data_IF_199085993447
#
_entry.id   IF_199085993447
#
_cell.length_a   1.000
_cell.length_b   1.000
_cell.length_c   1.000
_cell.angle_alpha   90.00
_cell.angle_beta   90.00
_cell.angle_gamma   90.00
#
_symmetry.space_group_name_H-M   'P 1'
#
loop_
_entity.id
_entity.type
_entity.pdbx_description
1 polymer ?
#
# COMPACT_ATOMS: atom_id res chain seq x y z
N UNK A 1 2.87 2.32 -20.98
CA UNK A 1 3.19 3.18 -19.38
C UNK A 1 3.70 1.40 -18.86
N UNK A 2 4.45 2.15 -17.21
CA UNK A 2 4.57 0.46 -16.71
C UNK A 2 3.71 0.49 -15.49
N UNK A 3 3.23 -0.43 -14.12
CA UNK A 3 3.32 -0.17 -12.94
C UNK A 3 4.35 -1.33 -11.79
N UNK A 4 4.45 -0.46 -11.19
CA UNK A 4 5.58 -0.43 -10.58
C UNK A 4 5.20 -1.09 -9.12
N UNK A 5 5.09 -1.86 -8.31
CA UNK A 5 4.93 -2.22 -7.08
C UNK A 5 6.03 -2.37 -5.86
N UNK A 6 6.02 -1.79 -4.70
CA UNK A 6 7.20 -2.24 -3.62
C UNK A 6 6.71 -2.56 -2.32
N UNK A 7 7.18 -3.78 -2.00
CA UNK A 7 6.28 -4.76 -0.76
C UNK A 7 6.90 -3.97 0.26
N UNK A 8 6.44 -4.22 1.61
CA UNK A 8 6.57 -3.55 3.16
C UNK A 8 7.72 -3.56 3.46
N UNK A 9 9.17 -4.32 2.97
CA UNK A 9 10.36 -4.30 3.40
C UNK A 9 11.34 -2.94 2.58
N UNK A 10 10.62 -3.15 1.08
CA UNK A 10 10.74 -1.50 0.63
C UNK A 10 10.97 -0.59 0.75
N UNK A 11 9.81 -0.39 1.80
CA UNK A 11 9.51 0.98 2.15
C UNK A 11 9.67 1.28 4.05
N UNK A 12 10.16 0.22 4.51
CA UNK A 12 10.58 -0.07 5.95
C UNK A 12 10.66 1.24 6.64
N UNK A 13 11.76 2.08 5.88
CA UNK A 13 12.67 2.87 6.71
C UNK A 13 12.69 3.98 5.63
N UNK A 14 13.55 5.43 5.74
CA UNK A 14 13.98 6.23 5.22
C UNK A 14 14.84 5.54 4.03
N UNK A 15 15.72 5.20 4.65
CA UNK A 15 17.00 4.64 3.42
C UNK A 15 15.90 3.67 2.36
N UNK A 16 15.18 2.70 2.74
CA UNK A 16 14.47 2.09 1.81
C UNK A 16 13.65 3.00 0.97
N UNK A 17 13.16 3.85 1.25
CA UNK A 17 12.16 4.74 0.49
C UNK A 17 13.21 5.84 -0.27
N UNK A 18 14.44 5.89 0.25
CA UNK A 18 15.41 6.52 -1.19
C UNK A 18 16.16 5.21 -2.49
N UNK A 19 15.96 4.26 -2.12
CA UNK A 19 16.36 3.30 -2.67
C UNK A 19 15.21 3.31 -4.04
N UNK A 20 13.85 3.42 -3.35
CA UNK A 20 12.52 3.57 -4.30
C UNK A 20 12.65 4.27 -5.10
N UNK A 21 12.90 5.55 -5.20
CA UNK A 21 12.89 6.93 -5.06
C UNK A 21 13.76 6.88 -6.29
N UNK A 22 15.35 6.19 -5.97
CA UNK A 22 15.96 6.11 -7.23
C UNK A 22 15.32 5.08 -8.18
N UNK A 23 15.28 3.82 -8.17
CA UNK A 23 14.52 3.05 -9.15
C UNK A 23 13.42 3.39 -10.00
N UNK A 24 12.30 4.68 -9.46
CA UNK A 24 11.56 4.68 -9.94
C UNK A 24 12.00 5.76 -10.82
N UNK A 25 12.38 6.73 -10.58
CA UNK A 25 13.33 8.01 -11.03
C UNK A 25 14.46 7.27 -12.65
N UNK A 26 14.86 6.14 -12.11
CA UNK A 26 15.47 5.25 -13.82
C UNK A 26 14.00 5.00 -14.66
N UNK A 27 12.99 4.99 -14.34
CA UNK A 27 11.98 4.83 -14.88
C UNK A 27 11.08 5.65 -15.58
N UNK A 28 11.65 6.59 -15.48
CA UNK A 28 10.23 8.00 -15.62
C UNK A 28 10.00 8.04 -17.01
N UNK A 29 11.16 7.66 -18.11
CA UNK A 29 10.35 7.79 -19.72
C UNK A 29 9.48 6.39 -19.99
N UNK A 30 8.99 5.77 -18.97
CA UNK A 30 8.35 4.55 -19.25
C UNK A 30 6.68 4.92 -18.56
N UNK A 31 6.60 6.05 -18.42
CA UNK A 31 5.39 6.86 -17.52
C UNK A 31 5.24 5.57 -16.13
N UNK A 32 5.73 5.51 -14.98
CA UNK A 32 5.65 4.92 -13.87
C UNK A 32 4.30 5.33 -12.98
N UNK A 33 3.73 4.19 -12.88
CA UNK A 33 2.69 3.75 -11.92
C UNK A 33 3.12 3.45 -10.77
N UNK A 34 3.16 4.12 -9.85
CA UNK A 34 3.70 3.40 -8.59
C UNK A 34 2.53 2.91 -7.63
N UNK A 35 2.60 1.69 -6.93
CA UNK A 35 1.98 1.20 -5.76
C UNK A 35 2.79 0.62 -5.17
N UNK A 36 2.50 0.97 -3.52
CA UNK A 36 3.30 0.62 -1.95
C UNK A 36 2.34 -0.13 -1.32
N UNK A 37 3.13 -1.00 -0.45
CA UNK A 37 2.00 -1.73 0.61
C UNK A 37 2.49 -0.59 1.99
N UNK A 38 1.96 -1.15 3.11
CA UNK A 38 2.15 -0.47 3.96
C UNK A 38 3.59 -0.88 4.92
N UNK A 39 4.33 -0.32 5.35
CA UNK A 39 5.50 0.20 6.14
C UNK A 39 5.78 -1.30 6.75
N UNK A 40 6.87 -1.60 6.42
CA UNK A 40 7.26 -3.28 7.37
C UNK A 40 6.82 -3.48 8.66
N UNK A 41 5.76 -4.29 8.97
CA UNK A 41 5.05 -4.86 10.33
C UNK A 41 4.13 -4.18 10.41
N UNK A 42 3.77 -2.85 9.65
CA UNK A 42 3.07 -2.13 10.11
C UNK A 42 1.02 -2.82 10.13
N UNK A 43 0.95 -3.55 9.09
CA UNK A 43 -0.07 -4.13 8.97
C UNK A 43 -0.69 -5.43 10.25
N UNK A 44 0.04 -6.13 10.62
CA UNK A 44 0.48 -6.95 11.59
C UNK A 44 -0.04 -6.03 13.19
N UNK A 45 0.56 -4.71 12.94
CA UNK A 45 0.74 -4.00 14.22
C UNK A 45 -0.71 -3.78 13.97
N UNK A 46 -1.52 -3.13 12.94
CA UNK A 46 -2.94 -2.93 12.76
C UNK A 46 -3.82 -3.99 13.27
N UNK A 47 -3.54 -5.10 13.02
CA UNK A 47 -3.96 -6.34 13.62
C UNK A 47 -4.16 -6.49 14.32
N UNK A 48 -3.19 -6.76 15.42
CA UNK A 48 -2.89 -6.59 16.84
C UNK A 48 -4.06 -5.71 17.57
N UNK A 49 -3.63 -4.43 17.08
CA UNK A 49 -4.40 -3.36 17.80
C UNK A 49 -5.98 -3.43 17.57
N UNK A 50 -6.26 -3.93 16.90
CA UNK A 50 -7.54 -4.31 16.41
C UNK A 50 -8.13 -5.30 17.22
N UNK A 51 -7.21 -6.64 17.62
CA UNK A 51 -7.85 -7.58 19.06
C UNK A 51 -7.68 -6.93 19.97
N UNK A 52 -6.69 -6.49 20.10
CA UNK A 52 -6.57 -5.70 21.43
C UNK A 52 -8.24 -4.97 22.09
N UNK A 53 -8.45 -4.16 21.07
CA UNK A 53 -8.96 -3.22 21.18
C UNK A 53 -10.41 -3.37 20.59
N UNK A 54 -11.28 -4.62 20.30
CA UNK A 54 -12.18 -5.65 20.22
C UNK A 54 -12.11 -6.32 21.90
N UNK A 55 -11.14 -7.34 22.61
CA UNK A 55 -11.02 -7.78 24.15
C UNK A 55 -11.29 -6.45 25.39
N UNK A 56 -11.31 -4.97 24.59
CA UNK A 56 -11.74 -4.04 25.58
C UNK A 56 -10.25 -3.22 26.31
N UNK A 57 -9.33 -3.97 26.02
CA UNK A 57 -7.80 -3.26 25.94
C UNK A 57 -7.45 -2.12 25.05
N UNK A 58 -8.21 -1.42 25.42
CA UNK A 58 -8.12 0.25 24.55
C UNK A 58 -6.61 1.10 24.85
N UNK A 59 -6.28 0.48 26.24
CA UNK A 59 -5.04 1.52 26.83
C UNK A 59 -4.13 1.23 25.55
N UNK A 60 -3.84 -0.77 25.66
CA UNK A 60 -2.54 -1.12 25.52
C UNK A 60 -2.74 -0.77 23.62
N UNK A 61 -3.71 -0.59 23.22
CA UNK A 61 -4.25 -0.71 21.38
C UNK A 61 -3.83 1.04 21.03
N UNK A 62 -4.35 1.91 21.91
CA UNK A 62 -4.06 3.61 21.85
C UNK A 62 -2.02 3.80 22.27
N UNK A 63 -1.56 2.82 23.37
CA UNK A 63 -0.18 3.10 23.46
C UNK A 63 0.37 2.49 22.18
N UNK A 64 0.31 1.24 21.40
CA UNK A 64 0.58 0.66 20.30
C UNK A 64 0.05 1.88 18.93
N UNK A 65 -0.41 2.58 19.14
CA UNK A 65 -0.94 3.86 18.13
C UNK A 65 0.04 4.61 18.10
N UNK A 66 0.00 4.88 19.27
CA UNK A 66 1.14 5.76 19.82
C UNK A 66 3.17 5.59 19.17
N UNK A 67 3.07 4.15 19.45
CA UNK A 67 4.31 4.08 18.79
C UNK A 67 4.13 4.24 17.62
N UNK A 68 3.37 3.86 16.75
CA UNK A 68 3.09 3.60 15.48
C UNK A 68 3.29 5.33 14.61
N UNK A 69 2.75 5.66 15.11
CA UNK A 69 2.26 7.50 15.08
C UNK A 69 4.09 8.00 14.91
N UNK A 70 4.27 7.50 16.03
CA UNK A 70 6.21 8.33 16.00
C UNK A 70 6.73 7.51 15.16
N UNK A 71 6.58 6.10 14.76
CA UNK A 71 7.47 5.64 13.95
C UNK A 71 7.33 6.25 12.61
N UNK A 72 5.81 6.88 12.00
CA UNK A 72 5.97 7.44 11.19
C UNK A 72 6.29 9.08 10.93
N UNK A 73 6.18 9.76 11.88
CA UNK A 73 6.50 10.64 12.02
C UNK A 73 7.89 10.98 12.04
N UNK A 74 8.95 9.68 12.55
CA UNK A 74 10.32 9.66 12.66
C UNK A 74 11.13 9.81 11.10
N UNK A 75 9.84 8.49 10.10
CA UNK A 75 10.66 8.59 9.27
C UNK A 75 10.26 9.84 8.31
N UNK A 76 8.86 10.05 8.11
CA UNK A 76 8.48 11.23 7.28
C UNK A 76 9.44 12.46 7.55
N UNK A 77 10.04 12.61 9.20
CA UNK A 77 10.91 13.63 9.34
C UNK A 77 12.56 13.47 8.71
N UNK A 78 13.06 12.01 8.22
CA UNK A 78 14.22 11.78 8.37
C UNK A 78 14.04 12.03 6.49
N UNK A 79 12.93 12.05 5.83
CA UNK A 79 12.89 12.00 4.49
C UNK A 79 12.77 13.03 4.16
N UNK A 80 12.01 13.96 4.55
CA UNK A 80 11.49 15.21 4.15
C UNK A 80 12.20 16.76 4.66
N UNK A 81 12.64 16.23 5.52
CA UNK A 81 13.42 17.77 6.67
C UNK A 81 12.25 18.57 7.08
N UNK A 82 12.55 19.17 8.17
CA UNK A 82 11.91 19.82 8.94
C UNK A 82 10.26 20.37 8.50
N UNK A 83 10.99 21.10 7.69
CA UNK A 83 10.15 22.26 6.72
C UNK A 83 8.35 21.28 6.31
N UNK A 84 9.41 20.51 5.49
CA UNK A 84 7.90 19.69 4.75
C UNK A 84 7.53 19.02 5.74
N UNK A 85 8.05 18.44 6.30
CA UNK A 85 7.97 17.65 7.30
C UNK A 85 6.63 17.75 7.99
N UNK A 86 6.51 19.00 8.39
CA UNK A 86 5.55 20.14 8.91
C UNK A 86 4.38 20.34 8.25
N UNK A 87 4.35 20.29 7.09
CA UNK A 87 3.54 20.20 6.21
C UNK A 87 2.66 18.83 5.68
N UNK A 88 3.42 18.03 5.89
CA UNK A 88 2.78 16.43 5.96
C UNK A 88 2.44 16.18 7.07
N UNK A 89 2.50 16.39 8.43
CA UNK A 89 2.53 16.36 9.42
C UNK A 89 0.90 16.18 9.76
N UNK A 90 0.35 17.50 9.73
CA UNK A 90 -1.48 17.92 9.60
C UNK A 90 -1.98 16.36 9.25
N UNK A 91 -1.80 16.44 8.40
CA UNK A 91 -2.25 14.66 7.24
C UNK A 91 -1.96 13.30 7.89
N UNK A 92 -1.19 13.71 8.27
CA UNK A 92 -0.76 12.22 9.21
C UNK A 92 -1.37 12.16 10.06
N UNK A 93 -1.80 13.31 11.20
CA UNK A 93 -2.13 13.17 12.27
C UNK A 93 -3.88 13.32 12.35
N UNK A 94 -4.59 13.60 11.00
CA UNK A 94 -5.44 13.59 10.75
C UNK A 94 -5.98 12.06 10.71
N UNK A 95 -4.82 11.16 9.59
CA UNK A 95 -5.60 9.88 9.87
C UNK A 95 -5.30 9.14 11.01
N UNK A 96 -3.86 9.14 12.27
CA UNK A 96 -4.28 8.74 13.27
C UNK A 96 -5.02 8.90 14.16
N UNK A 97 -5.97 10.53 14.04
CA UNK A 97 -6.99 10.59 15.06
C UNK A 97 -7.86 9.86 14.98
N UNK A 98 -8.31 9.55 13.23
CA UNK A 98 -9.39 8.97 12.62
C UNK A 98 -9.13 7.17 13.24
N UNK A 99 -7.88 7.07 13.10
CA UNK A 99 -7.51 5.44 13.27
C UNK A 99 -7.67 5.37 15.07
N UNK A 100 -7.35 6.30 15.87
CA UNK A 100 -7.43 6.44 17.12
C UNK A 100 -9.21 6.33 17.91
N UNK A 101 -10.17 7.39 17.06
CA UNK A 101 -11.39 6.62 17.50
C UNK A 101 -11.74 6.03 16.97
N UNK A 102 -11.75 5.17 15.98
CA UNK A 102 -11.89 3.72 15.39
C UNK A 102 -11.49 2.91 16.44
N UNK A 103 -10.37 2.86 16.94
CA UNK A 103 -10.16 1.99 18.03
C UNK A 103 -10.57 2.50 19.57
N UNK A 104 -11.13 3.13 19.80
CA UNK A 104 -12.16 3.44 20.92
C UNK A 104 -13.46 3.24 21.12
N UNK A 105 -14.39 3.33 19.52
CA UNK A 105 -15.48 2.58 18.91
C UNK A 105 -15.59 1.36 19.29
N UNK A 106 -14.33 0.82 18.59
CA UNK A 106 -14.17 -0.48 18.90
C UNK A 106 -13.85 -1.25 20.30
N UNK A 107 -13.47 -0.50 21.04
CA UNK A 107 -13.78 -1.06 22.49
C UNK A 107 -14.58 -0.83 23.18
N UNK A 108 -15.38 0.09 22.68
CA UNK A 108 -16.79 0.44 23.27
C UNK A 108 -17.89 -1.10 22.55
N UNK A 109 -17.52 -1.35 21.46
CA UNK A 109 -18.69 -2.14 20.98
C UNK A 109 -18.24 -3.94 21.17
N UNK A 110 -16.54 -3.64 21.11
CA UNK A 110 -16.41 -5.19 21.21
C UNK A 110 -16.38 -6.16 20.17
N UNK A 111 -16.34 -5.75 18.93
CA UNK A 111 -16.96 -6.44 17.73
C UNK A 111 -16.05 -5.95 16.76
N UNK A 112 -14.95 -6.92 16.30
CA UNK A 112 -14.20 -6.43 14.97
C UNK A 112 -14.54 -7.34 13.75
N UNK A 113 -16.21 -6.48 13.47
CA UNK A 113 -16.32 -7.35 12.02
C UNK A 113 -15.76 -7.22 10.69
N UNK A 114 -15.88 -7.85 9.80
CA UNK A 114 -15.01 -7.95 8.43
C UNK A 114 -14.92 -6.22 8.03
N UNK A 115 -15.80 -5.70 7.49
CA UNK A 115 -16.06 -4.51 7.15
C UNK A 115 -14.64 -2.99 8.08
N UNK A 116 -14.96 -3.78 9.69
CA UNK A 116 -14.27 -3.27 10.13
C UNK A 116 -12.42 -2.90 10.40
N UNK A 117 -12.50 -4.46 9.93
CA UNK A 117 -11.09 -4.71 9.65
C UNK A 117 -10.44 -4.11 8.68
N UNK A 118 -11.19 -4.61 7.52
CA UNK A 118 -10.95 -3.25 6.06
C UNK A 118 -10.67 -1.98 6.22
N UNK A 119 -11.14 -1.43 7.16
CA UNK A 119 -10.72 0.25 7.68
C UNK A 119 -9.87 0.40 8.01
N UNK A 120 -9.53 -0.57 9.78
CA UNK A 120 -8.46 -0.90 10.40
C UNK A 120 -7.26 -0.76 9.47
N UNK A 121 -7.13 -1.78 8.20
CA UNK A 121 -5.97 -2.24 7.73
C UNK A 121 -5.80 -1.20 6.80
N UNK A 122 -6.43 -0.64 6.39
CA UNK A 122 -6.30 0.23 5.19
C UNK A 122 -5.43 2.02 5.64
N UNK A 123 -5.46 1.77 6.90
CA UNK A 123 -4.68 2.34 7.59
C UNK A 123 -3.11 2.82 7.30
N UNK A 124 -2.14 1.09 7.00
CA UNK A 124 -1.27 0.76 6.90
C UNK A 124 -0.75 1.62 5.16
N UNK A 125 -1.48 1.39 4.50
CA UNK A 125 -1.28 1.80 3.09
C UNK A 125 -1.76 3.11 2.57
N UNK A 126 -2.18 3.62 3.08
CA UNK A 126 -2.27 5.41 3.18
C UNK A 126 -1.78 5.93 4.17
N UNK A 127 -0.88 5.91 5.07
CA UNK A 127 0.11 6.28 5.52
C UNK A 127 1.28 6.06 4.78
N UNK A 128 1.57 4.97 4.24
CA UNK A 128 3.10 4.88 3.82
C UNK A 128 3.13 5.43 2.67
N UNK A 129 1.72 5.70 1.71
CA UNK A 129 1.97 6.14 0.25
C UNK A 129 1.85 7.54 0.35
N UNK A 130 1.17 7.79 1.48
CA UNK A 130 1.17 9.55 1.76
C UNK A 130 2.82 10.12 2.01
N UNK A 131 4.00 9.41 2.78
CA UNK A 131 4.94 9.50 2.88
C UNK A 131 5.79 9.51 1.91
N UNK A 132 5.73 8.25 0.89
CA UNK A 132 6.12 8.12 -0.21
C UNK A 132 6.22 9.22 -1.24
N UNK A 133 5.17 9.56 -1.36
CA UNK A 133 4.76 10.49 -2.67
C UNK A 133 5.10 11.95 -2.22
N UNK A 134 5.30 12.42 -0.90
CA UNK A 134 5.62 13.49 -0.40
C UNK A 134 7.99 13.56 -0.66
N UNK A 135 8.01 12.52 -0.26
CA UNK A 135 9.44 11.75 -0.02
C UNK A 135 10.19 11.85 -1.72
N UNK A 136 9.22 11.67 -2.44
CA UNK A 136 9.46 11.75 -4.09
C UNK A 136 9.98 13.04 -5.06
N UNK A 137 8.70 13.73 -4.16
CA UNK A 137 8.84 15.06 -4.45
C UNK A 137 9.86 15.78 -4.07
N UNK A 138 10.39 15.11 -3.08
CA UNK A 138 11.59 16.37 -2.60
C UNK A 138 12.80 16.35 -3.66
N UNK A 139 12.75 14.55 -3.85
CA UNK A 139 13.78 13.84 -4.95
C UNK A 139 13.60 14.55 -6.46
N UNK A 140 12.41 15.57 -6.56
CA UNK A 140 12.66 16.18 -7.98
C UNK A 140 11.37 15.35 -8.75
N UNK A 141 10.96 14.32 -8.45
CA UNK A 141 9.64 13.41 -8.70
C UNK A 141 8.80 13.81 -8.53
N UNK A 142 7.64 14.55 -9.98
CA UNK A 142 6.50 15.06 -9.91
C UNK A 142 5.45 13.92 -9.54
N UNK A 143 5.55 13.77 -8.42
CA UNK A 143 4.50 12.70 -7.81
C UNK A 143 3.01 13.08 -7.60
N UNK A 144 1.93 12.24 -7.78
CA UNK A 144 0.99 12.56 -7.83
C UNK A 144 0.30 11.74 -6.80
N UNK A 145 -0.02 11.71 -5.04
CA UNK A 145 -0.67 10.85 -4.38
C UNK A 145 -2.03 10.96 -4.98
N UNK A 146 -2.46 9.51 -4.53
CA UNK A 146 -3.79 8.86 -5.27
C UNK A 146 -4.34 8.10 -4.32
N UNK A 147 -5.65 7.95 -3.67
CA UNK A 147 -6.23 6.94 -2.63
C UNK A 147 -6.82 6.38 -3.76
N UNK A 148 -6.38 4.99 -3.51
CA UNK A 148 -6.49 3.71 -4.30
C UNK A 148 -8.29 3.50 -4.47
N UNK A 149 -8.84 3.74 -3.20
CA UNK A 149 -10.06 3.35 -2.63
C UNK A 149 -10.93 4.30 -3.75
N UNK A 150 -10.70 5.31 -4.55
CA UNK A 150 -11.21 6.53 -5.57
C UNK A 150 -10.89 5.78 -6.61
N UNK A 151 -10.08 4.62 -6.70
CA UNK A 151 -9.67 3.87 -8.09
C UNK A 151 -9.99 2.58 -8.43
N UNK A 152 -9.60 1.90 -7.15
CA UNK A 152 -10.46 0.42 -7.31
C UNK A 152 -11.61 0.15 -6.78
N UNK A 153 -12.04 -0.55 -7.64
CA UNK A 153 -13.82 -0.89 -7.09
C UNK A 153 -14.13 -1.83 -6.91
N UNK A 154 -14.72 -2.25 -5.93
CA UNK A 154 -14.92 -4.18 -5.80
C UNK A 154 -16.17 -4.21 -4.74
N UNK A 155 -16.55 -5.46 -4.72
CA UNK A 155 -17.47 -6.10 -4.35
C UNK A 155 -17.74 -5.65 -2.69
N UNK A 156 -18.62 -5.96 -1.92
CA UNK A 156 -18.89 -5.85 -0.24
C UNK A 156 -18.46 -7.18 0.40
N UNK A 157 -17.77 -8.30 -0.43
CA UNK A 157 -17.03 -9.50 0.20
C UNK A 157 -16.03 -9.11 1.06
N UNK A 158 -16.01 -8.46 2.44
CA UNK A 158 -14.94 -7.89 3.18
C UNK A 158 -13.81 -8.71 3.70
N UNK A 159 -12.42 -8.28 3.83
CA UNK A 159 -11.66 -8.99 3.57
C UNK A 159 -10.63 -9.74 2.67
N UNK A 160 -11.28 -9.71 1.37
CA UNK A 160 -11.26 -10.78 0.56
C UNK A 160 -11.94 -10.01 -0.78
N UNK A 161 -12.35 -9.16 -0.82
CA UNK A 161 -12.98 -8.34 -2.15
C UNK A 161 -12.40 -8.31 -3.20
N UNK A 162 -13.90 -8.68 -4.20
CA UNK A 162 -13.77 -9.16 -5.68
C UNK A 162 -13.16 -7.81 -6.18
N UNK A 163 -12.19 -7.49 -7.15
CA UNK A 163 -12.84 -6.30 -8.06
C UNK A 163 -13.45 -6.30 -8.97
N UNK A 164 -13.96 -5.01 -9.30
CA UNK A 164 -15.27 -4.67 -10.41
C UNK A 164 -14.44 -3.71 -11.36
N UNK A 165 -13.70 -4.64 -12.23
CA UNK A 165 -13.07 -4.47 -13.35
C UNK A 165 -13.45 -3.45 -14.40
N UNK A 166 -15.10 -2.95 -14.47
CA UNK A 166 -15.67 -2.02 -15.46
C UNK A 166 -15.17 -0.94 -14.60
N UNK A 167 -15.90 -0.55 -13.43
CA UNK A 167 -15.79 0.35 -12.84
C UNK A 167 -14.35 0.82 -12.34
N UNK A 168 -13.52 0.09 -12.13
CA UNK A 168 -11.96 0.12 -11.76
C UNK A 168 -11.33 0.77 -12.83
N UNK A 169 -11.51 0.35 -13.88
CA UNK A 169 -11.15 0.97 -15.56
C UNK A 169 -11.97 2.32 -15.68
N UNK A 170 -13.12 2.41 -15.49
CA UNK A 170 -13.83 3.81 -15.62
C UNK A 170 -12.76 5.00 -14.69
N UNK A 171 -12.75 4.43 -13.31
CA UNK A 171 -12.10 5.56 -12.04
C UNK A 171 -11.20 5.33 -12.09
N UNK A 172 -10.21 4.75 -12.80
CA UNK A 172 -8.55 4.75 -13.09
C UNK A 172 -8.57 5.41 -14.35
N UNK A 173 -9.03 5.57 -15.18
CA UNK A 173 -9.26 6.23 -16.23
C UNK A 173 -9.20 7.89 -16.24
N UNK A 174 -10.63 8.38 -15.53
CA UNK A 174 -10.37 9.58 -14.72
C UNK A 174 -9.37 10.53 -13.78
N UNK A 175 -8.97 9.37 -12.76
CA UNK A 175 -7.92 9.67 -11.90
C UNK A 175 -6.83 9.62 -12.15
N UNK A 176 -6.14 8.60 -12.78
CA UNK A 176 -5.24 8.56 -13.11
C UNK A 176 -4.61 8.87 -14.29
N UNK A 177 -5.25 8.84 -15.46
CA UNK A 177 -5.40 9.05 -16.89
C UNK A 177 -4.56 11.00 -17.04
N UNK A 178 -4.94 11.70 -16.72
CA UNK A 178 -4.83 13.28 -16.79
C UNK A 178 -3.08 13.21 -15.73
N UNK A 179 -2.75 12.50 -14.97
CA UNK A 179 -1.71 13.11 -13.97
C UNK A 179 -0.93 12.20 -14.93
N UNK A 180 -0.88 10.93 -15.79
CA UNK A 180 0.51 10.41 -16.51
C UNK A 180 -0.18 11.21 -17.46
N UNK A 181 -0.65 11.83 -18.32
CA UNK A 181 -0.75 12.96 -19.67
C UNK A 181 0.00 14.11 -19.27
N UNK A 182 0.21 14.50 -18.24
CA UNK A 182 0.88 15.85 -17.62
C UNK A 182 1.89 15.44 -17.34
N UNK A 183 2.98 13.79 -17.19
CA UNK A 183 4.01 13.37 -16.89
C UNK A 183 4.16 13.36 -15.48
N UNK A 184 3.26 13.50 -14.77
CA UNK A 184 3.02 12.85 -12.86
C UNK A 184 3.17 11.58 -12.79
N UNK A 185 3.80 10.91 -11.60
CA UNK A 185 3.72 9.81 -10.89
C UNK A 185 3.11 9.58 -10.41
N UNK A 186 1.61 8.84 -10.84
CA UNK A 186 0.55 8.34 -9.84
C UNK A 186 1.05 7.39 -8.51
N UNK A 187 1.25 7.47 -7.58
CA UNK A 187 1.40 6.90 -6.91
C UNK A 187 0.43 6.59 -5.40
N UNK A 188 0.00 5.14 -5.51
CA UNK A 188 -1.38 4.69 -4.39
C UNK A 188 -0.88 3.47 -3.53
N UNK A 189 -1.43 3.17 -2.41
CA UNK A 189 -1.30 2.39 -1.32
C UNK A 189 -1.85 1.13 -2.23
N UNK A 190 -1.24 -0.19 -2.31
CA UNK A 190 -1.84 -1.39 -2.56
C UNK A 190 -2.48 -2.11 -1.55
N UNK A 191 -3.02 -2.98 -1.92
CA UNK A 191 -4.07 -4.05 -1.04
C UNK A 191 -5.64 -3.14 -0.63
N UNK A 192 -5.52 -1.86 -1.08
CA UNK A 192 -6.89 -1.28 -0.14
C UNK A 192 -7.67 -1.38 -1.27
N UNK A 193 -8.86 -0.96 -1.54
CA UNK A 193 -9.96 -1.05 -2.45
C UNK A 193 -11.26 -0.06 -1.61
N UNK A 194 -11.97 0.24 -2.56
CA UNK A 194 -13.50 0.75 -2.08
C UNK A 194 -15.09 -0.27 -2.77
N UNK A 195 -15.76 -0.33 -2.21
CA UNK A 195 -17.06 -0.66 -2.41
C UNK A 195 -17.46 1.20 -3.41
N UNK A 196 -18.30 0.73 -4.31
CA UNK A 196 -19.19 1.27 -5.46
C UNK A 196 -19.64 2.75 -4.07
N UNK A 197 -19.85 2.84 -3.50
CA UNK A 197 -20.87 3.66 -2.56
C UNK A 197 -19.37 4.20 -1.88
N UNK A 198 -17.79 3.57 -1.93
CA UNK A 198 -17.00 4.42 -0.98
C UNK A 198 -16.76 3.63 0.21
N UNK A 199 -17.20 2.76 0.42
CA UNK A 199 -17.26 1.83 1.60
C UNK A 199 -15.88 1.39 1.35
N UNK A 200 -14.89 0.87 2.29
CA UNK A 200 -12.91 0.36 2.05
C UNK A 200 -13.19 -0.62 2.61
N UNK A 201 -12.38 -1.81 1.82
CA UNK A 201 -12.44 -2.81 1.17
C UNK A 201 -10.51 -3.55 1.24
N UNK A 202 -10.55 -4.65 1.89
CA UNK A 202 -9.41 -5.18 1.34
C UNK A 202 -9.70 -6.30 0.26
N UNK A 203 -8.38 -6.41 -0.29
CA UNK A 203 -8.32 -7.65 -1.64
C UNK A 203 -7.39 -8.98 -1.26
N UNK A 204 -7.37 -9.13 -0.03
CA UNK A 204 -7.14 -9.96 0.69
C UNK A 204 -5.20 -10.45 0.88
N UNK A 205 -4.87 -11.27 1.16
CA UNK A 205 -3.71 -11.51 1.30
C UNK A 205 -2.52 -11.62 -0.06
N UNK A 206 -1.63 -10.97 -0.33
CA UNK A 206 -0.68 -10.14 -0.93
C UNK A 206 -1.71 -9.25 -2.35
N UNK A 207 -2.26 -8.62 -1.51
CA UNK A 207 -3.19 -7.93 -2.20
C UNK A 207 -2.36 -6.89 -2.85
N UNK A 208 -1.50 -6.35 -2.09
CA UNK A 208 -0.74 -5.21 -2.95
C UNK A 208 -0.20 -5.42 -4.32
N UNK A 209 0.17 -6.33 -4.21
CA UNK A 209 0.81 -7.54 -5.79
C UNK A 209 -0.35 -7.93 -6.95
N UNK A 210 -1.28 -7.82 -5.86
CA UNK A 210 -3.02 -7.95 -6.76
C UNK A 210 -3.58 -6.32 -7.04
N UNK A 211 -3.21 -5.30 -6.59
CA UNK A 211 -3.61 -4.36 -6.94
C UNK A 211 -2.84 -3.80 -8.27
N UNK A 212 -1.48 -3.79 -8.10
CA UNK A 212 -0.46 -3.90 -8.94
C UNK A 212 -1.05 -4.22 -10.21
N UNK A 213 -1.41 -5.81 -10.16
CA UNK A 213 -2.16 -6.47 -11.56
C UNK A 213 -3.39 -5.71 -12.07
N UNK A 214 -4.37 -5.45 -10.64
CA UNK A 214 -5.79 -5.00 -11.34
C UNK A 214 -5.07 -3.46 -11.74
N UNK A 215 -4.34 -2.64 -11.35
CA UNK A 215 -3.97 -1.24 -12.31
C UNK A 215 -3.64 -1.55 -13.36
N UNK A 216 -2.51 -2.56 -13.57
CA UNK A 216 -1.91 -2.69 -14.81
C UNK A 216 -2.92 -3.00 -15.85
N UNK A 217 -3.78 -3.97 -15.64
CA UNK A 217 -4.91 -4.44 -16.48
C UNK A 217 -6.14 -3.51 -17.28
N UNK A 218 -6.44 -2.77 -15.50
CA UNK A 218 -7.23 -1.13 -15.93
C UNK A 218 -6.70 -0.39 -16.83
N UNK A 219 -5.06 0.05 -16.71
CA UNK A 219 -4.94 0.78 -17.24
C UNK A 219 -4.18 0.72 -19.24
N UNK A 220 -3.92 -0.76 -19.18
CA UNK A 220 -3.40 -0.97 -20.02
C UNK A 220 -2.09 -0.75 -20.36
N UNK A 221 -1.35 -0.94 -18.88
CA UNK A 221 0.06 -1.26 -19.15
C UNK A 221 0.97 -1.98 -19.75
N UNK A 222 1.83 -1.67 -20.13
CA UNK A 222 2.98 -2.83 -20.75
C UNK A 222 4.05 -3.62 -20.44
N UNK A 223 3.95 -3.41 -18.72
CA UNK A 223 4.60 -4.57 -18.15
C UNK A 223 3.90 -3.68 -16.52
N UNK A 224 4.22 -4.81 -15.42
CA UNK A 224 3.87 -5.01 -14.28
C UNK A 224 4.79 -5.14 -13.50
N UNK A 225 6.11 -4.46 -12.75
CA UNK A 225 6.96 -4.71 -12.10
C UNK A 225 6.89 -4.78 -10.37
N UNK A 226 7.36 -6.09 -10.08
CA UNK A 226 6.89 -6.35 -8.42
C UNK A 226 8.20 -6.68 -8.10
N UNK A 227 8.35 -5.47 -7.17
CA UNK A 227 9.73 -5.50 -6.53
C UNK A 227 9.66 -5.83 -4.76
N UNK A 228 10.65 -6.70 -4.57
CA UNK A 228 10.69 -7.49 -3.39
C UNK A 228 12.14 -7.48 -2.65
N UNK A 229 12.49 -8.04 -1.63
CA UNK A 229 13.60 -8.34 -1.15
C UNK A 229 14.16 -9.83 -1.42
N UNK A 230 13.53 -10.63 -2.09
CA UNK A 230 14.53 -11.72 -3.21
C UNK A 230 14.58 -11.29 -4.56
N UNK A 231 15.94 -12.26 -5.17
CA UNK A 231 16.18 -11.39 -6.71
C UNK A 231 15.00 -12.55 -7.70
N UNK A 232 13.93 -12.32 -7.54
CA UNK A 232 12.62 -13.01 -8.48
C UNK A 232 12.10 -13.89 -8.05
N UNK A 233 11.41 -14.55 -8.72
CA UNK A 233 11.05 -16.07 -8.31
C UNK A 233 12.43 -17.01 -8.24
N UNK A 234 12.37 -17.55 -7.24
CA UNK A 234 13.28 -19.03 -7.08
C UNK A 234 12.73 -19.84 -7.14
N UNK A 235 13.70 -21.14 -7.52
CA UNK A 235 13.11 -22.43 -7.69
C UNK A 235 12.31 -23.66 -6.33
N UNK A 236 12.88 -23.08 -5.40
CA UNK A 236 11.91 -22.77 -3.92
C UNK A 236 12.19 -21.35 -2.53
N UNK A 237 11.29 -21.94 -1.59
CA UNK A 237 11.89 -20.53 -0.95
C UNK A 237 13.57 -20.37 -0.31
N UNK A 238 13.93 -19.53 -0.56
CA UNK A 238 15.45 -19.46 0.02
C UNK A 238 16.28 -19.65 1.35
N UNK A 239 15.09 -19.36 2.10
CA UNK A 239 15.19 -19.33 3.56
C UNK A 239 15.05 -20.56 3.98
N UNK A 240 14.35 -21.49 3.42
CA UNK A 240 14.42 -22.62 3.41
C UNK A 240 15.37 -24.02 2.92
N UNK A 241 15.67 -23.46 1.60
CA UNK A 241 16.79 -24.17 1.12
C UNK A 241 17.88 -22.89 0.52
N UNK A 242 19.28 -22.60 0.99
CA UNK A 242 20.05 -21.42 0.53
C UNK A 242 20.56 -22.07 -0.75
N UNK A 243 20.51 -22.94 -1.24
CA UNK A 243 21.03 -23.28 -3.12
C UNK A 243 19.66 -23.31 -4.00
N UNK A 244 18.78 -22.64 -3.56
CA UNK A 244 17.92 -21.80 -4.23
C UNK A 244 18.33 -21.29 -5.08
N UNK A 245 17.67 -21.25 -6.60
CA UNK A 245 17.96 -20.07 -7.94
C UNK A 245 16.82 -19.53 -8.10
N UNK A 246 17.38 -18.28 -9.10
CA UNK A 246 16.21 -17.58 -9.70
C UNK A 246 16.32 -17.79 -10.86
N UNK A 247 15.31 -18.31 -11.07
CA UNK A 247 13.89 -18.66 -12.57
C UNK A 247 14.15 -17.78 -13.28
N UNK A 248 14.50 -17.47 -14.27
CA UNK A 248 14.67 -16.11 -15.11
C UNK A 248 13.55 -16.05 -16.12
N UNK A 249 12.98 -17.26 -16.74
CA UNK A 249 11.74 -16.65 -17.32
C UNK A 249 11.11 -18.12 -16.78
N UNK A 250 9.25 -17.81 -16.48
CA UNK A 250 8.17 -18.40 -15.90
C UNK A 250 7.21 -18.47 -17.08
N UNK A 251 6.41 -19.01 -17.18
CA UNK A 251 4.68 -18.90 -17.71
C UNK A 251 3.93 -18.21 -16.68
N UNK A 252 3.09 -17.83 -17.18
CA UNK A 252 1.75 -17.21 -16.52
C UNK A 252 1.34 -18.79 -15.42
N UNK A 253 1.08 -19.45 -16.24
CA UNK A 253 -0.05 -21.15 -15.69
C UNK A 253 1.38 -21.49 -14.62
N UNK A 254 2.58 -22.01 -14.41
CA UNK A 254 3.67 -22.22 -14.01
C UNK A 254 3.76 -21.62 -12.44
N UNK A 255 3.88 -20.12 -12.70
CA UNK A 255 3.62 -19.17 -12.43
C UNK A 255 2.44 -18.89 -11.04
N UNK A 256 1.21 -19.26 -11.66
CA UNK A 256 0.35 -18.93 -10.89
C UNK A 256 -0.01 -20.57 -10.07
N UNK A 257 0.60 -21.24 -10.49
CA UNK A 257 0.40 -22.80 -9.26
C UNK A 257 1.59 -22.39 -8.72
N UNK A 258 2.62 -22.39 -8.55
CA UNK A 258 3.89 -21.80 -7.49
C UNK A 258 3.56 -21.26 -6.04
N UNK A 259 2.12 -20.06 -6.93
CA UNK A 259 1.67 -19.15 -6.26
C UNK A 259 0.66 -19.49 -5.13
N UNK A 260 -0.32 -20.93 -5.56
CA UNK A 260 -1.20 -21.68 -4.79
C UNK A 260 -0.66 -22.78 -4.26
N UNK A 261 0.72 -23.61 -4.06
CA UNK A 261 0.64 -24.46 -3.49
C UNK A 261 2.43 -23.88 -2.51
#
# INVERSE_FOLDING_TARGET
MIVMKFGGTSVESAEAIERVAKIVASRQRRSPVVVVSAMAKVTDQLVAMGQKAALADCDSALQSLKALRQRHHYTASELLGKKRAATLAPKLEARFAELGNFLRGLAAVRELTPRGSDFLLSFGELLSSLIVADAFAVRGLNAAWVDSRECLVTDATHTRAVPQMESTRARCRKKIGPLVAKGRIPLLGGFIAATADGVPTTLGRGGSDYSAAILGAALDADSIEIWTDVEGMMTTDPRLCPAARTIKQISFNEAAELAYF
#
